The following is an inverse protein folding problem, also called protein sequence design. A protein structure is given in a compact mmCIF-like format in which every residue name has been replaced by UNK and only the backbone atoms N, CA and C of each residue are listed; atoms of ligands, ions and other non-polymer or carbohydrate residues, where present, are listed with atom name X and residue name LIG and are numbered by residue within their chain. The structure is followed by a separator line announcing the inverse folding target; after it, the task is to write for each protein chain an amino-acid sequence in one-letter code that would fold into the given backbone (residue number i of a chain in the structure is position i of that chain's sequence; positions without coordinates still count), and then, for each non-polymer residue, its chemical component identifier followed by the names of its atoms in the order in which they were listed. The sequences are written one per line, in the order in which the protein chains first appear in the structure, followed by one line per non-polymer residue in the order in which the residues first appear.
data_IF_922380356314
#
_entry.id   IF_922380356314
#
_cell.length_a   1.000
_cell.length_b   1.000
_cell.length_c   1.000
_cell.angle_alpha   90.00
_cell.angle_beta   90.00
_cell.angle_gamma   90.00
#
_symmetry.space_group_name_H-M   'P 1'
#
loop_
_entity.id
_entity.type
_entity.pdbx_description
1 polymer ?
#
# COMPACT_ATOMS: atom_id res chain seq x y z
N UNK A 1 10.18 49.95 -9.27
CA UNK A 1 8.68 49.85 -9.38
C UNK A 1 8.06 48.82 -10.39
N UNK A 2 9.17 49.35 -11.66
CA UNK A 2 8.76 47.61 -12.56
C UNK A 2 8.70 45.92 -12.01
N UNK A 3 9.66 45.91 -10.67
CA UNK A 3 9.69 45.06 -10.06
C UNK A 3 8.68 44.17 -9.08
N UNK A 4 8.29 45.18 -9.12
CA UNK A 4 7.49 45.37 -7.85
C UNK A 4 5.63 45.05 -8.53
N UNK A 5 5.51 46.00 -9.62
CA UNK A 5 4.27 45.62 -9.96
C UNK A 5 4.15 44.64 -11.33
N UNK A 6 5.83 43.86 -11.50
CA UNK A 6 5.36 42.24 -11.91
C UNK A 6 5.48 41.40 -11.58
N UNK A 7 5.81 41.57 -10.55
CA UNK A 7 5.20 40.33 -8.57
C UNK A 7 4.28 40.38 -8.71
N UNK A 8 3.63 41.44 -8.23
CA UNK A 8 1.43 41.53 -8.03
C UNK A 8 0.98 41.31 -8.93
N UNK A 9 1.25 41.31 -10.81
CA UNK A 9 0.27 40.84 -11.48
C UNK A 9 0.70 39.35 -11.06
N UNK A 10 1.99 38.59 -11.18
CA UNK A 10 2.19 37.31 -11.41
C UNK A 10 0.88 36.83 -9.75
N UNK A 11 1.24 37.31 -9.07
CA UNK A 11 0.48 36.76 -7.59
C UNK A 11 -1.44 36.64 -7.76
N UNK A 12 -1.84 38.12 -8.92
CA UNK A 12 -2.79 38.07 -9.08
C UNK A 12 -3.61 37.38 -9.98
N UNK A 13 -3.05 36.94 -10.72
CA UNK A 13 -2.67 35.56 -11.94
C UNK A 13 -2.84 34.43 -11.61
N UNK A 14 -2.15 34.06 -10.50
CA UNK A 14 -1.55 32.45 -9.56
C UNK A 14 -3.06 32.56 -8.55
N UNK A 15 -3.89 33.22 -8.06
CA UNK A 15 -4.92 33.48 -7.58
C UNK A 15 -6.01 33.34 -8.03
N UNK A 16 -6.12 34.28 -9.25
CA UNK A 16 -7.38 33.96 -9.85
C UNK A 16 -7.50 32.11 -10.78
N UNK A 17 -6.13 31.95 -11.05
CA UNK A 17 -6.12 30.17 -11.66
C UNK A 17 -6.70 29.59 -10.42
N UNK A 18 -6.25 29.31 -9.31
CA UNK A 18 -6.61 28.86 -8.10
C UNK A 18 -7.99 28.94 -7.77
N UNK A 19 -8.54 30.31 -7.84
CA UNK A 19 -9.91 30.05 -7.70
C UNK A 19 -10.85 29.39 -9.15
N UNK A 20 -10.58 29.38 -10.09
CA UNK A 20 -11.13 29.12 -11.25
C UNK A 20 -10.79 27.23 -11.36
N UNK A 21 -9.80 27.31 -10.75
CA UNK A 21 -9.78 25.70 -10.29
C UNK A 21 -10.75 25.16 -9.09
N UNK A 22 -10.63 25.75 -8.14
CA UNK A 22 -11.35 25.57 -6.39
C UNK A 22 -13.17 25.50 -7.24
N UNK A 23 -13.47 26.55 -8.28
CA UNK A 23 -14.89 26.78 -8.70
C UNK A 23 -15.02 25.70 -9.49
N UNK A 24 -14.43 24.95 -10.56
CA UNK A 24 -14.55 23.49 -11.25
C UNK A 24 -14.29 22.66 -10.21
N UNK A 25 -13.86 22.52 -9.24
CA UNK A 25 -14.05 21.48 -8.16
C UNK A 25 -15.05 21.37 -7.67
N UNK A 26 -15.92 22.43 -6.79
CA UNK A 26 -16.76 22.67 -6.23
C UNK A 26 -18.54 22.09 -7.29
N UNK A 27 -17.84 22.46 -8.67
CA UNK A 27 -18.80 21.86 -9.45
C UNK A 27 -19.00 20.40 -9.47
N UNK A 28 -17.76 20.13 -9.57
CA UNK A 28 -17.63 18.29 -9.36
C UNK A 28 -17.97 17.81 -8.66
N UNK A 29 -17.59 18.28 -7.18
CA UNK A 29 -18.50 17.95 -5.84
C UNK A 29 -20.13 17.79 -6.22
N UNK A 30 -20.46 19.02 -6.39
CA UNK A 30 -22.01 19.02 -6.35
C UNK A 30 -22.59 18.30 -7.29
N UNK A 31 -22.09 17.92 -8.73
CA UNK A 31 -22.21 16.86 -9.84
C UNK A 31 -22.43 15.54 -9.43
N UNK A 32 -21.17 15.53 -8.52
CA UNK A 32 -20.95 14.07 -7.69
C UNK A 32 -22.19 13.69 -6.36
N UNK A 33 -22.44 14.78 -5.69
CA UNK A 33 -23.09 14.84 -4.20
C UNK A 33 -24.84 14.49 -5.11
N UNK A 34 -25.34 15.50 -6.45
CA UNK A 34 -26.66 15.04 -6.84
C UNK A 34 -26.57 13.08 -7.44
N UNK A 35 -25.84 12.75 -8.18
CA UNK A 35 -25.52 11.75 -8.67
C UNK A 35 -25.44 10.44 -7.52
N UNK A 36 -25.15 10.87 -5.89
CA UNK A 36 -25.12 10.14 -5.11
C UNK A 36 -26.22 10.05 -4.55
N UNK A 37 -26.98 11.47 -4.52
CA UNK A 37 -28.68 11.41 -3.86
C UNK A 37 -29.54 10.66 -5.09
N UNK A 38 -29.18 10.88 -6.33
CA UNK A 38 -29.87 10.10 -6.87
C UNK A 38 -29.74 8.50 -7.03
N UNK A 39 -28.90 7.97 -7.30
CA UNK A 39 -28.20 6.96 -7.81
C UNK A 39 -28.51 6.06 -6.16
N UNK A 40 -27.75 6.55 -5.18
CA UNK A 40 -26.27 5.91 -4.17
C UNK A 40 -27.70 5.95 -2.84
N UNK A 41 -28.66 6.78 -2.72
CA UNK A 41 -30.13 7.06 -1.20
C UNK A 41 -30.33 6.04 -1.07
N UNK A 42 -30.79 4.80 -1.14
CA UNK A 42 -31.41 2.99 -1.03
C UNK A 42 -30.34 2.60 -1.04
N UNK A 43 -30.71 1.43 0.11
CA UNK A 43 -29.31 0.90 0.16
C UNK A 43 -29.17 -0.22 -0.49
N UNK A 44 -30.58 -0.25 -1.35
CA UNK A 44 -30.49 -1.94 -2.40
C UNK A 44 -29.65 -1.13 -3.53
N UNK A 45 -29.46 -0.18 -3.75
CA UNK A 45 -28.48 0.52 -4.48
C UNK A 45 -26.80 0.68 -4.34
N UNK A 46 -26.39 0.55 -3.21
CA UNK A 46 -25.49 0.72 -2.42
C UNK A 46 -24.76 -0.38 -2.68
N UNK A 47 -25.51 -2.05 -3.10
CA UNK A 47 -25.32 -3.18 -2.81
C UNK A 47 -24.17 -3.48 -4.11
N UNK A 48 -22.87 -3.29 -3.71
CA UNK A 48 -21.78 -3.64 -5.30
C UNK A 48 -21.71 -4.59 -6.09
N UNK A 49 -21.70 -5.90 -4.74
CA UNK A 49 -22.21 -7.76 -6.01
C UNK A 49 -22.39 -8.32 -4.12
N UNK A 50 -22.18 -9.65 -4.63
CA UNK A 50 -22.06 -10.49 -3.85
C UNK A 50 -20.64 -10.84 -3.04
N UNK A 51 -20.95 -11.39 -1.75
CA UNK A 51 -19.98 -12.41 -1.85
C UNK A 51 -19.77 -13.71 -2.17
N UNK A 52 -18.55 -13.76 -2.66
CA UNK A 52 -18.35 -15.14 -3.07
C UNK A 52 -17.89 -16.13 -2.48
N UNK A 53 -16.67 -15.73 -1.58
CA UNK A 53 -16.38 -16.27 -0.62
C UNK A 53 -15.76 -15.82 1.46
N UNK A 54 -15.77 -16.19 1.67
CA UNK A 54 -15.69 -15.25 3.31
C UNK A 54 -15.37 -16.91 4.71
N UNK A 55 -14.27 -17.36 4.78
CA UNK A 55 -14.31 -18.55 5.37
C UNK A 55 -14.11 -18.20 6.78
N UNK A 56 -14.31 -18.96 7.74
CA UNK A 56 -14.13 -18.40 8.89
C UNK A 56 -12.72 -17.80 9.46
N UNK A 57 -12.40 -17.22 10.33
CA UNK A 57 -11.56 -16.79 10.71
C UNK A 57 -10.18 -18.07 11.46
N UNK A 58 -9.60 -18.62 10.23
CA UNK A 58 -8.90 -19.70 10.96
C UNK A 58 -7.21 -19.63 11.44
N UNK A 59 -5.45 -20.19 11.97
CA UNK A 59 -5.13 -19.78 12.16
C UNK A 59 -4.28 -21.36 11.69
N UNK A 60 -2.92 -21.08 11.11
CA UNK A 60 -2.18 -22.33 11.18
C UNK A 60 -3.08 -23.18 10.14
N UNK A 61 -3.14 -22.54 8.83
CA UNK A 61 -3.82 -23.00 7.65
C UNK A 61 -2.81 -23.73 6.45
N UNK A 62 -2.92 -25.11 6.27
CA UNK A 62 -2.03 -25.17 5.39
C UNK A 62 -0.63 -26.30 5.98
N UNK A 63 -0.07 -26.31 5.02
CA UNK A 63 1.29 -26.96 5.02
C UNK A 63 2.25 -25.40 5.74
N UNK A 64 1.78 -24.19 4.91
CA UNK A 64 2.72 -23.28 5.47
C UNK A 64 2.35 -22.40 6.76
N UNK A 65 1.36 -23.21 7.56
CA UNK A 65 0.79 -22.69 8.80
C UNK A 65 0.05 -21.12 9.20
N UNK A 66 -0.39 -20.60 7.50
CA UNK A 66 -0.39 -18.98 7.39
C UNK A 66 -2.27 -19.10 8.10
N UNK A 67 -2.39 -17.55 8.61
CA UNK A 67 -3.54 -17.13 8.84
C UNK A 67 -4.47 -16.94 7.43
N UNK A 68 -6.15 -17.65 7.89
CA UNK A 68 -6.60 -17.51 7.03
C UNK A 68 -7.71 -16.36 7.50
N UNK A 69 -7.43 -15.16 6.82
CA UNK A 69 -8.66 -14.16 7.36
C UNK A 69 -8.58 -13.24 6.57
N UNK A 70 -9.51 -13.37 5.25
CA UNK A 70 -9.96 -12.62 4.13
C UNK A 70 -11.14 -12.99 3.40
N UNK A 71 -11.89 -12.23 2.82
CA UNK A 71 -12.94 -12.32 2.18
C UNK A 71 -12.67 -11.87 0.57
N UNK A 72 -13.24 -12.73 -0.39
CA UNK A 72 -13.64 -12.42 -1.92
C UNK A 72 -14.47 -11.89 -2.22
N UNK A 73 -15.44 -10.71 -3.04
CA UNK A 73 -16.53 -10.46 -3.16
C UNK A 73 -16.74 -10.24 -4.41
N UNK A 74 -17.25 -10.04 -5.43
CA UNK A 74 -17.17 -9.90 -7.02
C UNK A 74 -18.09 -8.14 -6.93
N UNK A 75 -17.65 -7.33 -8.04
CA UNK A 75 -18.24 -5.94 -8.08
C UNK A 75 -18.91 -6.21 -9.31
N UNK A 76 -20.16 -5.62 -9.63
CA UNK A 76 -20.54 -5.02 -10.22
C UNK A 76 -20.36 -4.57 -10.85
N UNK A 77 -19.48 -4.50 -12.33
CA UNK A 77 -19.16 -3.18 -12.97
C UNK A 77 -19.73 -2.25 -13.75
N UNK A 78 -21.40 -2.97 -14.06
CA UNK A 78 -22.10 -1.84 -14.23
C UNK A 78 -22.44 -1.11 -13.60
N UNK A 79 -22.60 -0.89 -12.01
CA UNK A 79 -22.94 0.29 -10.93
C UNK A 79 -21.40 0.81 -11.31
N UNK A 80 -20.32 0.81 -11.01
CA UNK A 80 -19.31 1.58 -11.18
C UNK A 80 -18.50 1.95 -12.92
N UNK A 81 -19.70 2.01 -13.57
CA UNK A 81 -18.97 2.30 -15.06
C UNK A 81 -17.77 2.03 -15.53
N UNK A 82 -17.40 2.64 -16.62
CA UNK A 82 -16.30 2.50 -17.35
C UNK A 82 -14.89 2.90 -16.66
N UNK A 83 -15.24 3.85 -15.21
CA UNK A 83 -13.92 4.16 -14.80
C UNK A 83 -13.55 3.19 -14.05
N UNK A 84 -13.84 1.88 -13.65
CA UNK A 84 -13.39 0.93 -12.56
C UNK A 84 -12.63 0.28 -13.59
N UNK A 85 -11.43 0.15 -13.29
CA UNK A 85 -10.40 -0.57 -14.05
C UNK A 85 -9.68 -2.10 -13.26
N UNK A 86 -10.54 -2.42 -11.78
CA UNK A 86 -10.55 -4.14 -11.48
C UNK A 86 -9.39 -3.22 -10.50
N UNK A 87 -8.87 -4.25 -9.57
CA UNK A 87 -8.00 -4.38 -8.03
C UNK A 87 -6.88 -3.43 -8.50
N UNK A 88 -6.53 -2.29 -7.78
CA UNK A 88 -5.37 -1.43 -8.01
C UNK A 88 -5.02 -1.13 -6.61
N UNK A 89 -3.56 -0.79 -6.45
CA UNK A 89 -3.42 0.11 -5.37
C UNK A 89 -3.44 1.32 -5.93
N UNK A 90 -3.72 2.49 -5.55
CA UNK A 90 -3.81 3.79 -5.49
C UNK A 90 -2.18 4.77 -4.56
N UNK A 91 -0.87 4.83 -6.09
CA UNK A 91 0.26 5.52 -5.61
C UNK A 91 0.19 7.05 -5.06
N UNK A 92 -1.00 7.61 -5.16
CA UNK A 92 -1.40 8.66 -4.50
C UNK A 92 -0.12 9.53 -5.36
N UNK A 93 0.28 10.53 -3.96
CA UNK A 93 1.67 11.38 -4.41
C UNK A 93 2.61 10.87 -4.66
N UNK A 94 3.37 9.53 -4.99
CA UNK A 94 4.13 8.62 -4.91
C UNK A 94 4.82 9.17 -6.85
N UNK A 95 6.08 9.67 -6.58
CA UNK A 95 6.53 10.22 -7.57
C UNK A 95 6.95 8.98 -8.81
N UNK A 96 7.52 8.76 -9.82
CA UNK A 96 8.18 7.65 -10.55
C UNK A 96 9.34 8.00 -9.92
N UNK A 97 9.97 9.08 -9.75
CA UNK A 97 11.69 9.14 -9.16
C UNK A 97 11.50 8.38 -7.72
N UNK A 98 10.15 8.57 -6.66
CA UNK A 98 10.07 8.27 -5.87
C UNK A 98 10.57 6.54 -5.74
N UNK A 99 9.72 5.92 -6.46
CA UNK A 99 9.60 4.35 -6.95
C UNK A 99 11.39 4.33 -7.47
N UNK A 100 11.71 4.60 -8.27
CA UNK A 100 12.58 3.99 -9.35
C UNK A 100 13.79 4.56 -7.98
N UNK A 101 14.15 5.89 -6.92
CA UNK A 101 14.93 5.67 -5.66
C UNK A 101 14.72 4.48 -4.78
N UNK A 102 14.08 3.64 -4.73
CA UNK A 102 13.48 2.39 -3.79
C UNK A 102 14.04 1.26 -4.95
N UNK A 103 13.40 1.20 -6.14
CA UNK A 103 13.65 0.30 -6.99
C UNK A 103 15.02 0.18 -7.35
N UNK A 104 16.47 0.76 -7.61
CA UNK A 104 17.49 0.75 -8.05
C UNK A 104 17.72 -0.71 -6.93
N UNK A 105 17.63 -1.05 -6.16
CA UNK A 105 18.04 -1.82 -5.79
C UNK A 105 18.18 -3.58 -6.58
N UNK A 106 17.40 -3.41 -7.61
CA UNK A 106 17.70 -4.47 -8.89
C UNK A 106 18.77 -4.01 -10.15
N UNK A 107 19.52 -5.27 -10.06
CA UNK A 107 20.91 -5.12 -11.37
C UNK A 107 20.06 -4.61 -12.22
N UNK A 108 20.61 -3.07 -12.49
CA UNK A 108 19.90 -2.10 -13.94
C UNK A 108 19.59 -2.89 -15.32
N UNK A 109 19.83 -4.15 -15.58
CA UNK A 109 19.60 -4.79 -16.78
C UNK A 109 18.27 -5.62 -16.39
N UNK A 110 17.66 -5.97 -15.28
CA UNK A 110 16.26 -7.05 -15.26
C UNK A 110 15.29 -6.10 -14.43
N UNK A 111 15.24 -4.91 -14.08
CA UNK A 111 14.15 -4.02 -13.57
C UNK A 111 13.57 -3.30 -14.35
N UNK A 112 11.69 -4.18 -14.34
CA UNK A 112 11.31 -2.99 -14.59
C UNK A 112 9.90 -3.13 -13.54
N UNK A 113 10.01 -1.87 -13.34
CA UNK A 113 8.94 -1.22 -12.41
C UNK A 113 7.94 -0.15 -13.50
N UNK A 114 7.14 -1.10 -14.32
CA UNK A 114 6.22 0.39 -15.27
C UNK A 114 4.95 1.07 -13.97
N UNK A 115 5.64 2.54 -13.95
CA UNK A 115 4.88 3.04 -13.39
C UNK A 115 3.50 3.56 -13.86
N UNK A 116 2.62 3.76 -13.32
CA UNK A 116 1.18 3.77 -13.67
C UNK A 116 1.08 5.17 -14.27
N UNK A 117 1.50 6.30 -15.40
CA UNK A 117 1.37 7.40 -15.68
C UNK A 117 -0.34 8.06 -15.79
N UNK A 118 -0.76 6.89 -16.75
CA UNK A 118 -2.47 7.01 -16.35
C UNK A 118 -3.66 7.12 -15.35
N UNK A 119 -2.87 7.69 -14.36
CA UNK A 119 -4.24 7.90 -13.28
C UNK A 119 -3.25 7.55 -11.59
N UNK A 120 -1.96 6.97 -11.84
CA UNK A 120 -1.53 6.40 -10.46
C UNK A 120 -1.97 5.05 -9.85
N UNK A 121 -2.95 4.42 -10.92
CA UNK A 121 -3.43 3.00 -10.28
C UNK A 121 -2.39 2.16 -10.59
N UNK A 122 -2.01 1.22 -9.45
CA UNK A 122 -1.08 0.56 -9.89
C UNK A 122 -1.69 -1.02 -9.92
N UNK A 123 -1.76 -1.40 -11.23
CA UNK A 123 -2.79 -2.87 -11.28
C UNK A 123 -2.43 -3.64 -10.39
N UNK A 124 -3.18 -4.67 -9.94
CA UNK A 124 -3.06 -5.69 -8.80
C UNK A 124 -3.21 -6.90 -9.94
N UNK A 125 -2.47 -7.91 -10.38
CA UNK A 125 -2.38 -8.87 -11.04
C UNK A 125 -1.90 -10.11 -10.25
N UNK A 126 -2.68 -11.20 -10.43
CA UNK A 126 -1.76 -12.81 -9.76
C UNK A 126 -1.63 -12.84 -8.33
N UNK A 127 -0.93 -13.73 -7.85
CA UNK A 127 -0.69 -13.93 -6.62
C UNK A 127 0.88 -14.65 -6.97
N UNK A 128 1.20 -13.79 -5.81
CA UNK A 128 3.01 -13.94 -5.27
C UNK A 128 2.82 -15.27 -4.95
N UNK A 129 3.67 -16.60 -5.77
CA UNK A 129 3.84 -17.64 -5.20
C UNK A 129 4.43 -17.80 -3.87
N UNK A 130 3.83 -18.82 -3.34
CA UNK A 130 4.81 -19.07 -2.00
C UNK A 130 6.12 -19.61 -1.81
N UNK A 131 6.47 -20.24 -2.79
CA UNK A 131 7.91 -20.63 -3.08
C UNK A 131 9.12 -19.30 -3.25
N UNK A 132 8.26 -18.10 -3.63
CA UNK A 132 9.25 -17.19 -3.95
C UNK A 132 9.03 -16.19 -2.55
N UNK A 133 8.16 -16.42 -2.16
CA UNK A 133 8.07 -15.46 -0.25
C UNK A 133 9.03 -16.13 0.36
N UNK A 134 9.44 -17.35 0.34
CA UNK A 134 10.28 -18.47 1.20
C UNK A 134 11.91 -17.84 0.09
N UNK A 135 11.63 -17.76 -0.90
CA UNK A 135 13.22 -17.93 -1.23
C UNK A 135 12.89 -16.80 -2.72
N UNK A 136 13.07 -15.37 -2.38
CA UNK A 136 13.22 -14.44 -3.18
C UNK A 136 14.06 -14.53 -4.30
N UNK A 137 13.66 -14.72 -5.15
CA UNK A 137 14.18 -14.26 -6.72
C UNK A 137 15.52 -13.06 -6.89
N UNK A 138 14.97 -12.07 -6.27
CA UNK A 138 15.37 -10.63 -6.06
C UNK A 138 16.56 -10.31 -4.69
N UNK A 139 16.92 -9.79 -4.63
CA UNK A 139 18.02 -9.63 -4.29
C UNK A 139 17.93 -8.18 -3.72
N UNK A 140 18.05 -7.42 -1.99
CA UNK A 140 18.40 -6.05 -1.94
C UNK A 140 19.98 -5.81 -1.78
N UNK A 141 19.86 -4.73 -2.81
CA UNK A 141 21.38 -4.59 -3.40
C UNK A 141 22.50 -3.91 -2.03
N UNK A 142 21.15 -3.65 -1.32
CA UNK A 142 22.18 -2.66 0.04
C UNK A 142 22.69 -3.67 1.05
N UNK A 143 22.00 -4.78 1.18
CA UNK A 143 22.46 -5.30 1.97
C UNK A 143 23.31 -6.92 1.27
N UNK A 144 22.55 -7.31 0.02
CA UNK A 144 22.86 -8.11 -0.91
C UNK A 144 22.43 -9.40 -0.57
N UNK A 145 21.29 -9.58 0.41
CA UNK A 145 20.39 -10.52 0.80
C UNK A 145 19.29 -10.88 -0.11
N UNK A 146 19.11 -12.38 0.02
CA UNK A 146 17.65 -12.73 -0.87
C UNK A 146 16.39 -12.06 -0.33
N UNK A 147 15.81 -11.05 -1.07
CA UNK A 147 14.64 -9.98 -0.45
C UNK A 147 13.85 -9.56 -1.68
N UNK A 148 12.55 -9.65 -1.83
CA UNK A 148 11.52 -9.01 -2.75
C UNK A 148 11.01 -7.39 -2.09
N UNK A 149 11.59 -6.50 -2.94
CA UNK A 149 10.62 -5.10 -3.04
C UNK A 149 9.13 -5.17 -2.84
N UNK A 150 8.42 -4.91 -2.04
CA UNK A 150 7.02 -4.71 -1.43
C UNK A 150 6.78 -3.38 -1.93
N UNK A 151 5.76 -3.31 -2.43
CA UNK A 151 4.42 -1.83 -1.86
C UNK A 151 2.89 -2.04 -1.48
N UNK A 152 2.54 -1.07 -0.58
CA UNK A 152 0.97 -1.07 -0.26
C UNK A 152 0.65 0.50 -0.21
N UNK A 153 -0.35 0.63 -0.03
CA UNK A 153 -1.35 1.95 -0.38
C UNK A 153 -2.09 1.70 1.09
N UNK A 154 -1.83 2.67 2.18
CA UNK A 154 -2.28 2.39 3.72
C UNK A 154 -2.97 3.75 4.00
N UNK A 155 -4.06 3.47 4.47
CA UNK A 155 -5.25 4.94 4.86
C UNK A 155 -4.57 6.24 5.30
N UNK A 156 -3.33 5.72 6.89
CA UNK A 156 -2.52 6.71 7.24
C UNK A 156 -1.08 7.32 6.94
N UNK A 157 -0.43 5.93 6.27
CA UNK A 157 0.61 5.95 5.69
C UNK A 157 1.15 6.43 4.20
N UNK A 158 -0.06 6.37 3.58
CA UNK A 158 -0.30 6.75 2.36
C UNK A 158 0.35 5.44 1.20
N UNK A 159 1.36 5.14 0.37
CA UNK A 159 2.02 4.55 -0.10
C UNK A 159 3.20 4.54 0.64
N UNK A 160 3.56 3.32 0.78
CA UNK A 160 4.55 2.44 1.26
C UNK A 160 5.50 1.67 0.54
N UNK A 161 6.84 1.53 1.07
CA UNK A 161 7.56 0.29 0.50
C UNK A 161 8.40 -0.49 1.66
N UNK A 162 8.15 -1.74 1.66
CA UNK A 162 8.83 -2.62 2.01
C UNK A 162 9.72 -3.58 1.45
N UNK A 163 10.42 -4.07 2.32
CA UNK A 163 11.53 -5.33 2.28
C UNK A 163 11.10 -6.71 2.64
N UNK A 164 10.71 -7.90 1.59
CA UNK A 164 10.57 -8.70 2.71
C UNK A 164 11.31 -10.20 1.92
N UNK A 165 12.33 -10.43 2.83
CA UNK A 165 12.56 -11.94 3.49
C UNK A 165 12.17 -12.94 3.26
N UNK A 166 12.54 -14.68 3.09
CA UNK A 166 12.16 -15.13 3.78
C UNK A 166 11.89 -15.66 5.04
N UNK A 167 11.95 -14.58 5.50
CA UNK A 167 11.61 -14.88 7.04
C UNK A 167 10.15 -14.77 7.42
N UNK A 168 9.59 -15.83 8.23
CA UNK A 168 7.92 -15.61 8.43
C UNK A 168 8.18 -15.34 10.03
N UNK A 169 7.39 -14.55 10.36
CA UNK A 169 7.02 -14.14 12.32
C UNK A 169 6.40 -15.47 11.99
N UNK A 170 6.75 -15.68 13.34
CA UNK A 170 5.74 -17.07 14.35
C UNK A 170 5.52 -16.06 15.52
N UNK A 171 3.80 -16.48 15.33
CA UNK A 171 3.06 -16.13 16.63
C UNK A 171 1.83 -15.28 16.33
N UNK A 172 0.62 -15.20 16.28
CA UNK A 172 -0.55 -14.61 17.37
C UNK A 172 -1.07 -15.44 18.24
N UNK A 173 -1.02 -15.07 19.44
CA UNK A 173 -1.90 -15.88 20.78
C UNK A 173 -3.21 -15.27 20.58
N UNK A 174 -4.32 -16.02 19.58
CA UNK A 174 -5.84 -15.49 20.12
C UNK A 174 -6.37 -16.08 21.26
N UNK A 175 -6.20 -15.51 21.97
CA UNK A 175 -7.20 -16.13 23.48
C UNK A 175 -8.55 -15.83 23.41
N UNK A 176 -9.64 -16.53 23.19
CA UNK A 176 -11.12 -16.81 22.84
C UNK A 176 -11.43 -17.63 23.50
N UNK A 177 -10.48 -18.92 23.65
CA UNK A 177 -10.68 -20.18 24.21
C UNK A 177 -9.13 -20.70 24.54
N UNK A 178 -9.25 -21.08 25.42
CA UNK A 178 -8.54 -22.04 25.81
C UNK A 178 -7.24 -22.95 25.13
N UNK A 179 -7.45 -22.28 23.46
CA UNK A 179 -6.41 -23.16 22.99
C UNK A 179 -5.38 -22.48 22.19
N UNK A 180 -4.35 -22.64 22.52
CA UNK A 180 -3.06 -22.41 21.77
C UNK A 180 -3.32 -22.73 20.49
N UNK A 181 -3.41 -21.85 19.51
CA UNK A 181 -2.70 -21.85 17.91
C UNK A 181 -1.45 -21.14 17.37
N UNK A 182 -0.93 -21.53 16.42
CA UNK A 182 0.01 -20.84 16.04
C UNK A 182 -0.12 -20.29 14.50
N UNK A 183 -0.02 -19.23 14.20
CA UNK A 183 0.47 -19.16 12.76
C UNK A 183 1.45 -18.06 12.32
N UNK A 184 1.85 -18.50 11.20
CA UNK A 184 3.28 -17.92 10.27
C UNK A 184 2.25 -16.78 9.76
N UNK A 185 3.10 -15.82 9.65
CA UNK A 185 2.95 -14.22 8.82
C UNK A 185 4.00 -14.05 8.08
N UNK A 186 4.04 -13.42 7.26
CA UNK A 186 4.84 -13.14 5.86
C UNK A 186 5.38 -11.59 6.66
N UNK A 187 6.51 -11.59 7.34
CA UNK A 187 7.73 -10.17 7.70
C UNK A 187 7.78 -9.36 6.86
N UNK A 188 7.60 -7.64 6.98
CA UNK A 188 8.29 -7.03 6.07
C UNK A 188 8.88 -5.73 7.21
N UNK A 189 10.26 -5.76 6.22
CA UNK A 189 10.74 -4.71 6.88
C UNK A 189 10.93 -3.53 6.03
N UNK A 190 10.56 -2.24 7.01
CA UNK A 190 10.86 -0.87 6.61
C UNK A 190 12.27 -0.78 5.81
N UNK A 191 11.79 0.22 4.65
CA UNK A 191 13.29 0.80 3.50
C UNK A 191 14.02 1.46 4.76
N UNK A 192 13.80 2.44 5.47
CA UNK A 192 14.64 3.31 6.44
C UNK A 192 15.68 2.89 7.33
N UNK A 193 15.20 1.75 7.67
CA UNK A 193 15.73 1.31 9.13
C UNK A 193 17.00 -0.29 8.77
N UNK A 194 18.18 0.34 7.79
CA UNK A 194 19.47 -0.10 8.04
C UNK A 194 20.15 0.93 7.91
N UNK A 195 20.79 0.73 9.75
CA UNK A 195 22.07 2.03 9.66
C UNK A 195 22.97 2.07 8.57
N UNK A 196 24.00 2.75 8.99
CA UNK A 196 25.32 3.42 7.95
C UNK A 196 25.24 4.01 7.08
N UNK A 197 24.24 3.87 5.82
CA UNK A 197 24.51 4.95 4.96
C UNK A 197 22.95 5.35 4.68
N UNK A 198 22.19 6.67 5.16
CA UNK A 198 20.73 6.93 4.43
C UNK A 198 20.94 7.51 3.32
N UNK A 199 20.22 6.95 2.43
CA UNK A 199 19.87 7.81 1.24
C UNK A 199 19.72 9.23 1.64
N UNK A 200 19.88 11.06 1.02
CA UNK A 200 20.09 12.12 1.79
C UNK A 200 18.01 12.36 1.68
N UNK A 201 17.51 11.62 0.77
CA UNK A 201 16.17 11.44 0.75
C UNK A 201 15.51 10.60 1.49
N UNK A 202 16.07 9.55 2.25
CA UNK A 202 15.42 8.58 2.66
C UNK A 202 14.43 8.69 4.22
N UNK A 203 13.65 9.31 3.99
CA UNK A 203 12.71 9.92 4.93
C UNK A 203 11.18 8.52 5.08
N UNK A 204 11.91 6.91 4.99
CA UNK A 204 11.12 6.09 4.89
C UNK A 204 10.72 6.13 6.48
N UNK A 205 9.74 6.38 7.05
CA UNK A 205 9.10 6.15 8.34
C UNK A 205 8.77 4.71 8.44
N UNK A 206 7.45 4.00 9.11
CA UNK A 206 7.13 3.27 9.72
C UNK A 206 6.48 2.08 8.53
N UNK A 207 6.96 1.14 7.96
CA UNK A 207 6.39 0.62 6.40
C UNK A 207 4.63 0.24 6.79
N UNK A 208 4.41 0.00 7.88
CA UNK A 208 2.56 0.44 8.41
C UNK A 208 2.29 1.10 9.38
N UNK A 209 1.17 1.35 10.01
CA UNK A 209 1.11 2.17 11.33
C UNK A 209 -0.44 2.19 11.37
N UNK A 210 -1.02 2.10 12.42
CA UNK A 210 -2.50 1.99 13.26
C UNK A 210 -3.72 2.78 11.29
N UNK A 211 -4.45 1.87 11.92
CA UNK A 211 -5.68 1.55 10.71
C UNK A 211 -5.30 1.29 9.54
N UNK A 212 -3.85 0.79 8.71
CA UNK A 212 -3.54 0.21 7.92
C UNK A 212 -4.38 -1.05 7.78
N UNK A 213 -4.53 -1.99 8.80
CA UNK A 213 -5.50 -3.31 8.32
C UNK A 213 -5.85 -3.10 7.31
N UNK A 214 -5.61 -4.88 6.65
CA UNK A 214 -6.31 -4.97 5.49
C UNK A 214 -6.01 -4.45 4.20
N UNK A 215 -4.66 -2.96 4.39
CA UNK A 215 -4.36 -3.06 2.57
C UNK A 215 -3.38 -4.16 2.56
N UNK A 216 -3.43 -4.28 0.96
CA UNK A 216 -3.25 -5.37 -0.10
C UNK A 216 -1.63 -5.01 -0.08
N UNK A 217 -0.74 -6.11 -0.35
CA UNK A 217 0.64 -5.96 -0.37
C UNK A 217 1.07 -6.60 -1.34
N UNK A 218 1.64 -5.63 -2.55
CA UNK A 218 2.26 -7.02 -3.67
C UNK A 218 3.70 -6.61 -3.95
N UNK A 219 4.19 -7.13 -4.77
CA UNK A 219 5.95 -7.08 -5.39
C UNK A 219 5.86 -5.93 -6.16
N UNK A 220 6.63 -5.62 -6.76
CA UNK A 220 6.52 -4.75 -8.02
C UNK A 220 6.18 -4.94 -9.27
N UNK A 221 5.73 -6.20 -9.45
CA UNK A 221 5.03 -6.79 -10.72
C UNK A 221 3.48 -6.49 -10.50
N UNK A 222 3.15 -6.14 -9.30
CA UNK A 222 1.62 -6.10 -9.49
C UNK A 222 0.89 -7.66 -8.53
N UNK A 223 1.86 -8.10 -8.18
CA UNK A 223 1.45 -10.29 -7.45
C UNK A 223 1.55 -9.43 -5.71
N UNK A 224 -0.04 -10.21 -5.47
CA UNK A 224 -0.13 -10.12 -4.37
C UNK A 224 0.08 -11.21 -3.71
N UNK A 225 1.21 -10.48 -2.05
CA UNK A 225 1.75 -11.36 -1.45
C UNK A 225 0.95 -11.57 -0.34
N UNK A 226 -0.27 -10.68 -0.19
CA UNK A 226 -0.77 -11.07 1.64
C UNK A 226 -1.05 -9.89 1.75
N UNK A 227 -2.12 -9.33 2.83
CA UNK A 227 -2.92 -8.42 3.37
C UNK A 227 -1.87 -8.27 4.79
N UNK A 228 -2.06 -7.00 5.05
CA UNK A 228 -1.68 -6.85 6.48
C UNK A 228 -2.54 -6.78 7.48
N UNK A 229 -1.99 -7.09 8.25
CA UNK A 229 -2.74 -7.81 9.61
C UNK A 229 -2.44 -6.21 11.18
N UNK A 230 -1.27 -6.50 11.07
CA UNK A 230 -0.51 -5.11 11.91
C UNK A 230 1.06 -5.20 11.86
N UNK A 231 1.53 -4.24 12.81
CA UNK A 231 3.10 -4.16 13.16
C UNK A 231 3.24 -4.24 14.42
N UNK A 232 4.69 -4.81 14.76
CA UNK A 232 5.23 -4.85 15.59
C UNK A 232 6.19 -3.59 16.06
N UNK A 233 5.66 -2.31 15.78
CA UNK A 233 6.10 -1.04 16.21
C UNK A 233 6.47 -0.55 17.94
N UNK A 234 6.71 -0.77 18.35
CA UNK A 234 6.97 -0.07 19.60
C UNK A 234 7.73 1.54 19.28
N UNK A 235 6.95 2.09 19.71
CA UNK A 235 6.90 3.66 19.51
C UNK A 235 8.61 4.06 20.40
N UNK A 236 9.47 4.06 20.05
CA UNK A 236 10.66 4.88 20.45
C UNK A 236 10.51 6.11 21.53
N UNK A 237 10.76 5.46 23.16
CA UNK A 237 11.16 6.32 23.95
C UNK A 237 12.28 6.62 23.58
N UNK A 238 13.12 8.22 24.15
CA UNK A 238 13.85 8.72 23.30
C UNK A 238 14.76 7.94 24.54
N UNK A 239 15.54 6.75 24.31
CA UNK A 239 16.84 6.13 24.89
C UNK A 239 16.55 4.65 24.56
N UNK A 240 16.90 4.02 23.39
CA UNK A 240 17.66 2.18 23.77
C UNK A 240 17.61 2.07 22.17
N UNK A 241 19.08 1.14 21.84
CA UNK A 241 19.15 1.03 21.17
C UNK A 241 18.71 0.21 20.06
N UNK A 242 19.48 0.14 18.30
CA UNK A 242 18.58 -0.72 17.32
C UNK A 242 17.98 -2.05 17.72
N UNK A 243 16.72 -1.91 17.68
CA UNK A 243 16.24 -3.09 17.15
C UNK A 243 15.12 -3.06 15.97
N UNK A 244 15.40 -4.29 15.14
CA UNK A 244 14.83 -3.73 13.85
C UNK A 244 13.34 -3.70 13.58
N UNK A 245 12.73 -3.03 12.71
CA UNK A 245 11.46 -2.39 12.71
C UNK A 245 10.65 -4.21 11.92
N UNK A 246 9.91 -4.59 12.06
CA UNK A 246 9.34 -5.83 12.04
C UNK A 246 7.69 -5.50 11.42
N UNK A 247 6.46 -5.48 10.40
CA UNK A 247 5.63 -4.97 10.53
C UNK A 247 5.00 -6.36 9.14
N UNK A 248 3.71 -6.77 10.22
CA UNK A 248 3.45 -8.37 9.63
C UNK A 248 2.33 -8.86 8.88
N UNK A 249 2.21 -9.33 8.07
CA UNK A 249 1.50 -9.48 6.48
C UNK A 249 1.20 -11.25 6.92
N UNK A 250 -0.35 -11.39 6.28
CA UNK A 250 -0.92 -12.81 6.14
C UNK A 250 -0.52 -13.55 4.58
#
# INVERSE_FOLDING_TARGET
QKIKESSSASDAADTETEKARAEKEIVALETLLADINRDWTSTDQRVLGPILHSPPIRLGVGNEQLTEDWAVFEIDRTKLGSGFQGNALDLGLTSELTVMKKCWSAKADDWEFNYPYDGELFALRDFLPVHLMRHPDAHDRRSGEPSLLVIKSGSTTGTTFGRANGVFSLVREYSDTDVWQTSRQWAIMSFGDLGHNPLPDDESGAFAALCNSGAIIADMKGRIGGMLNGGSCRVKEPDSREEQELDLVY
#
